data_IF_182322490671
#
_entry.id   IF_182322490671
#
_cell.length_a   1.000
_cell.length_b   1.000
_cell.length_c   1.000
_cell.angle_alpha   90.00
_cell.angle_beta   90.00
_cell.angle_gamma   90.00
#
_symmetry.space_group_name_H-M   'P 1'
#
loop_
_entity.id
_entity.type
_entity.pdbx_description
1 polymer ?
#
# COMPACT_ATOMS: atom_id res chain seq x y z
N UNK A 1 -73.00 -33.25 -29.52
CA UNK A 1 -71.82 -33.90 -29.57
C UNK A 1 -70.85 -33.59 -29.48
N UNK A 2 -69.52 -34.50 -28.56
CA UNK A 2 -68.71 -33.98 -28.20
C UNK A 2 -67.62 -34.24 -28.66
N UNK A 3 -66.44 -33.44 -29.45
CA UNK A 3 -65.05 -33.48 -30.62
C UNK A 3 -64.26 -33.95 -29.45
N UNK A 4 -63.69 -35.04 -29.66
CA UNK A 4 -62.48 -35.50 -29.00
C UNK A 4 -61.19 -34.81 -28.93
N UNK A 5 -60.75 -34.53 -27.82
CA UNK A 5 -59.63 -33.96 -27.50
C UNK A 5 -58.11 -34.88 -27.86
N UNK A 6 -57.86 -34.77 -29.10
CA UNK A 6 -56.78 -34.79 -29.06
C UNK A 6 -56.06 -34.67 -30.85
N UNK A 7 -55.83 -33.52 -31.00
CA UNK A 7 -54.77 -33.05 -32.13
C UNK A 7 -54.50 -31.74 -31.51
N UNK A 8 -53.43 -31.26 -30.76
CA UNK A 8 -52.73 -30.33 -30.75
C UNK A 8 -51.02 -30.54 -29.74
N UNK A 9 -50.36 -30.96 -30.07
CA UNK A 9 -49.27 -31.26 -29.64
C UNK A 9 -48.55 -31.83 -30.73
N UNK A 10 -48.12 -30.34 -32.14
CA UNK A 10 -47.18 -30.75 -32.54
C UNK A 10 -46.30 -29.25 -33.32
N UNK A 11 -45.44 -28.86 -33.46
CA UNK A 11 -44.42 -27.69 -33.70
C UNK A 11 -45.23 -26.49 -32.62
N UNK A 12 -44.18 -26.70 -31.72
CA UNK A 12 -43.00 -25.43 -31.48
C UNK A 12 -41.72 -26.05 -30.73
N UNK A 13 -40.92 -26.49 -32.19
CA UNK A 13 -39.34 -26.41 -32.06
C UNK A 13 -38.71 -25.51 -32.92
N UNK A 14 -38.33 -24.19 -32.18
CA UNK A 14 -37.14 -23.81 -32.60
C UNK A 14 -36.88 -22.53 -31.93
N UNK A 15 -35.64 -22.50 -31.43
CA UNK A 15 -34.73 -21.21 -31.59
C UNK A 15 -34.93 -20.81 -29.93
N UNK A 16 -34.00 -21.80 -29.43
CA UNK A 16 -33.08 -21.35 -28.40
C UNK A 16 -31.90 -20.98 -28.67
N UNK A 17 -31.68 -19.41 -29.26
CA UNK A 17 -30.65 -19.04 -29.49
C UNK A 17 -29.71 -19.10 -28.15
N UNK A 18 -28.65 -19.94 -28.33
CA UNK A 18 -27.67 -20.04 -27.08
C UNK A 18 -26.66 -18.88 -27.22
N UNK A 19 -26.67 -17.99 -26.30
CA UNK A 19 -26.21 -17.03 -25.76
C UNK A 19 -24.43 -17.69 -25.72
N UNK A 20 -23.15 -17.15 -26.21
CA UNK A 20 -21.98 -17.77 -26.21
C UNK A 20 -21.84 -17.49 -24.59
N UNK A 21 -21.83 -18.42 -23.67
CA UNK A 21 -21.01 -18.27 -22.83
C UNK A 21 -19.41 -18.02 -22.94
N UNK A 22 -19.50 -16.44 -22.80
CA UNK A 22 -18.02 -15.98 -22.89
C UNK A 22 -17.46 -16.61 -21.42
N UNK A 23 -16.76 -17.53 -21.48
CA UNK A 23 -15.93 -18.15 -20.60
C UNK A 23 -15.23 -16.78 -19.85
N UNK A 24 -15.16 -16.76 -18.49
CA UNK A 24 -14.31 -15.95 -17.27
C UNK A 24 -12.96 -16.88 -17.52
N UNK A 25 -12.09 -15.99 -18.57
CA UNK A 25 -10.98 -16.66 -18.34
C UNK A 25 -10.61 -16.63 -16.73
N UNK A 26 -10.75 -17.42 -15.88
CA UNK A 26 -10.06 -17.31 -14.32
C UNK A 26 -8.29 -16.79 -14.60
N UNK A 27 -8.64 -15.75 -13.85
CA UNK A 27 -7.47 -14.72 -13.51
C UNK A 27 -6.66 -16.19 -12.89
N UNK A 28 -5.51 -15.90 -13.41
CA UNK A 28 -4.79 -17.32 -13.12
C UNK A 28 -3.92 -17.11 -11.64
N UNK A 29 -3.99 -17.69 -10.60
CA UNK A 29 -3.54 -17.38 -9.78
C UNK A 29 -1.78 -17.06 -9.83
N UNK A 30 -1.45 -16.02 -9.30
CA UNK A 30 -0.07 -15.49 -9.68
C UNK A 30 1.24 -16.92 -9.37
N UNK A 31 1.87 -17.25 -10.40
CA UNK A 31 2.24 -18.21 -10.86
C UNK A 31 4.41 -18.04 -10.25
N UNK A 32 4.49 -16.92 -9.48
CA UNK A 32 5.45 -16.56 -8.90
C UNK A 32 5.24 -16.15 -7.47
N UNK A 33 5.70 -17.19 -6.73
CA UNK A 33 5.27 -16.73 -5.08
C UNK A 33 5.89 -15.22 -4.92
N UNK A 34 5.43 -13.97 -4.73
CA UNK A 34 5.49 -12.79 -4.19
C UNK A 34 6.64 -12.93 -2.81
N UNK A 35 8.03 -12.52 -2.28
CA UNK A 35 8.90 -12.26 -1.97
C UNK A 35 8.36 -12.01 -0.59
N UNK A 36 6.92 -11.68 -0.06
CA UNK A 36 6.61 -11.33 0.77
C UNK A 36 5.31 -11.59 0.92
N UNK A 37 4.58 -10.54 2.08
CA UNK A 37 2.74 -10.15 1.87
C UNK A 37 2.59 -9.10 0.40
N UNK A 38 1.87 -9.68 -0.27
CA UNK A 38 1.92 -8.35 -1.33
C UNK A 38 0.58 -7.84 -0.84
N UNK A 39 0.11 -6.47 -0.73
CA UNK A 39 -1.15 -6.04 -0.38
C UNK A 39 -1.38 -4.32 -1.19
N UNK A 40 -2.69 -4.03 -0.78
CA UNK A 40 -2.83 -2.15 -1.51
C UNK A 40 -3.29 -1.77 -0.79
N UNK A 41 -2.39 -0.82 -0.61
CA UNK A 41 -2.47 1.02 -0.08
C UNK A 41 -3.73 1.32 -0.27
N UNK A 42 -4.70 1.20 1.01
CA UNK A 42 -6.38 1.77 0.07
C UNK A 42 -6.36 3.41 -0.30
N UNK A 43 -5.33 4.50 0.07
CA UNK A 43 -5.46 5.31 -0.81
C UNK A 43 -5.55 5.33 -2.18
N UNK A 44 -4.38 4.74 -2.92
CA UNK A 44 -4.72 4.39 -4.03
C UNK A 44 -6.30 4.50 -4.51
N UNK A 45 -7.07 3.81 -4.09
CA UNK A 45 -8.38 4.23 -4.86
C UNK A 45 -9.55 4.55 -3.95
N UNK A 46 -8.92 5.41 -2.95
CA UNK A 46 -9.49 6.77 -1.91
C UNK A 46 -10.51 7.31 -2.57
N UNK A 47 -10.36 7.74 -4.02
CA UNK A 47 -11.62 8.49 -4.40
C UNK A 47 -12.48 7.51 -5.00
N UNK A 48 -12.57 6.21 -4.86
CA UNK A 48 -13.44 5.25 -5.08
C UNK A 48 -13.88 4.70 -3.63
N UNK A 49 -13.25 5.05 -2.88
CA UNK A 49 -13.73 4.58 -1.41
C UNK A 49 -14.83 5.72 -0.85
N UNK A 50 -14.20 7.01 -1.57
CA UNK A 50 -15.23 8.35 -0.89
C UNK A 50 -17.01 7.69 -1.62
N UNK A 51 -17.14 6.99 -2.70
CA UNK A 51 -18.04 7.05 -3.21
C UNK A 51 -19.03 5.52 -2.96
N UNK A 52 -18.31 4.67 -1.75
CA UNK A 52 -18.63 3.45 -1.99
C UNK A 52 -17.34 2.25 -2.03
N UNK A 53 -17.39 2.41 -0.25
CA UNK A 53 -16.47 1.74 0.12
C UNK A 53 -16.90 -0.09 0.03
N UNK A 54 -17.97 -0.85 -0.10
CA UNK A 54 -18.41 -1.97 0.07
C UNK A 54 -17.87 -2.36 -1.75
N UNK A 55 -18.51 -1.32 -2.92
CA UNK A 55 -18.22 -1.92 -3.91
C UNK A 55 -16.45 -2.38 -4.47
N UNK A 56 -15.94 -1.04 -3.48
CA UNK A 56 -14.64 -0.89 -3.50
C UNK A 56 -13.75 -2.17 -2.86
N UNK A 57 -13.92 -2.32 -1.88
CA UNK A 57 -13.19 -3.54 -1.28
C UNK A 57 -13.59 -4.98 -2.47
N UNK A 58 -15.04 -5.04 -2.72
CA UNK A 58 -15.22 -5.90 -3.94
C UNK A 58 -14.09 -5.83 -4.96
N UNK A 59 -13.61 -4.57 -5.22
CA UNK A 59 -12.98 -4.55 -6.85
C UNK A 59 -11.38 -5.21 -6.29
N UNK A 60 -11.04 -4.40 -4.91
CA UNK A 60 -9.12 -4.86 -4.07
C UNK A 60 -9.55 -6.25 -4.29
N UNK A 61 -10.59 -6.75 -3.67
CA UNK A 61 -10.58 -8.78 -3.88
C UNK A 61 -10.40 -9.20 -5.16
N UNK A 62 -11.27 -8.95 -6.23
CA UNK A 62 -11.59 -9.00 -7.61
C UNK A 62 -10.16 -9.15 -8.29
N UNK A 63 -9.45 -8.04 -7.85
CA UNK A 63 -7.74 -7.72 -8.47
C UNK A 63 -7.26 -9.20 -7.69
N UNK A 64 -7.26 -9.64 -6.66
CA UNK A 64 -6.87 -10.51 -5.95
C UNK A 64 -5.91 -10.58 -4.64
N UNK A 65 -6.07 -9.35 -4.19
CA UNK A 65 -5.34 -9.18 -2.85
C UNK A 65 -6.21 -10.09 -1.30
N UNK A 66 -5.54 -10.42 -0.47
CA UNK A 66 -6.02 -10.69 0.58
C UNK A 66 -5.51 -9.68 1.85
N UNK A 67 -4.27 -8.55 1.41
CA UNK A 67 -4.56 -7.86 2.33
C UNK A 67 -4.58 -6.35 1.95
N UNK A 68 -4.21 -5.15 3.06
CA UNK A 68 -4.94 -4.05 2.72
C UNK A 68 -3.72 -3.00 3.76
N UNK A 69 -3.69 -2.02 3.40
CA UNK A 69 -2.73 -0.89 4.28
C UNK A 69 -3.77 0.29 3.71
N UNK A 70 -3.65 0.94 5.37
CA UNK A 70 -4.40 2.18 5.65
C UNK A 70 -4.86 2.97 7.12
N UNK A 71 -5.30 4.02 7.41
CA UNK A 71 -6.11 4.42 8.46
C UNK A 71 -7.44 4.72 8.55
N UNK A 72 -8.00 4.51 7.40
CA UNK A 72 -9.75 5.14 8.11
C UNK A 72 -10.56 3.95 8.04
N UNK A 73 -11.52 4.28 9.07
CA UNK A 73 -12.27 2.86 9.48
C UNK A 73 -13.91 3.55 8.56
N UNK A 74 -14.10 4.05 7.53
CA UNK A 74 -15.03 4.93 7.21
C UNK A 74 -16.42 4.73 7.63
N UNK A 75 -16.56 5.17 8.77
CA UNK A 75 -17.55 5.41 9.54
C UNK A 75 -17.49 4.13 11.00
N UNK A 76 -16.88 3.41 10.92
CA UNK A 76 -16.98 2.26 11.89
C UNK A 76 -15.68 2.37 13.29
N UNK A 77 -15.89 1.67 13.96
CA UNK A 77 -15.09 1.31 14.80
C UNK A 77 -14.07 0.36 13.85
N UNK A 78 -12.79 0.28 14.71
CA UNK A 78 -11.34 -0.54 14.14
C UNK A 78 -11.71 -2.19 14.02
N UNK A 79 -12.98 -2.41 14.74
CA UNK A 79 -12.69 -3.69 15.38
C UNK A 79 -13.76 -4.23 14.40
N UNK A 80 -15.21 -3.12 14.40
CA UNK A 80 -16.13 -3.09 13.21
C UNK A 80 -15.67 -3.72 11.71
N UNK A 81 -14.52 -2.71 11.54
CA UNK A 81 -13.95 -2.39 10.18
C UNK A 81 -12.90 -3.88 9.82
N UNK A 82 -12.52 -4.40 10.46
CA UNK A 82 -11.93 -5.89 10.59
C UNK A 82 -12.64 -6.95 10.26
N UNK A 83 -14.25 -6.87 11.12
CA UNK A 83 -14.98 -7.69 10.40
C UNK A 83 -15.77 -7.21 9.24
N UNK A 84 -16.01 -6.29 8.53
CA UNK A 84 -16.66 -6.12 7.32
C UNK A 84 -15.37 -6.32 6.35
N UNK A 85 -13.96 -5.82 6.18
CA UNK A 85 -13.04 -6.06 5.15
C UNK A 85 -13.14 -7.52 5.62
N UNK A 86 -12.76 -8.38 6.42
CA UNK A 86 -12.72 -9.99 6.76
C UNK A 86 -14.15 -10.77 5.60
N UNK A 87 -15.38 -9.78 5.21
CA UNK A 87 -16.73 -10.43 4.67
C UNK A 87 -15.89 -10.19 3.48
N UNK A 88 -15.14 -9.68 3.05
CA UNK A 88 -14.54 -9.45 1.48
C UNK A 88 -12.87 -10.73 1.27
N UNK A 89 -12.51 -11.02 2.47
CA UNK A 89 -11.18 -12.16 2.52
C UNK A 89 -10.04 -10.87 2.43
N UNK A 90 -10.30 -9.85 2.85
CA UNK A 90 -9.30 -8.98 3.69
C UNK A 90 -8.88 -8.89 4.70
N UNK A 91 -7.60 -8.72 5.01
CA UNK A 91 -6.92 -8.46 6.44
C UNK A 91 -6.40 -7.07 6.19
N UNK A 92 -6.38 -5.96 7.18
CA UNK A 92 -5.45 -4.94 7.34
C UNK A 92 -4.29 -5.76 8.58
N UNK A 93 -2.37 -5.45 8.07
CA UNK A 93 -1.17 -5.79 8.69
C UNK A 93 -0.96 -4.70 8.74
N UNK A 94 -0.99 -3.50 8.10
CA UNK A 94 0.19 -2.21 8.22
C UNK A 94 -1.32 -1.16 8.42
N UNK A 95 -1.50 -0.32 9.44
CA UNK A 95 -1.80 0.69 9.78
C UNK A 95 -0.91 1.86 9.44
N UNK A 96 -1.32 2.72 8.57
CA UNK A 96 -0.90 4.28 8.47
C UNK A 96 -1.86 5.36 9.12
N UNK A 97 -1.60 5.92 10.63
CA UNK A 97 -2.74 6.94 11.44
C UNK A 97 -1.63 8.55 10.89
N UNK A 98 -2.15 9.15 11.10
CA UNK A 98 -1.57 10.95 11.54
C UNK A 98 -0.96 10.98 12.53
N UNK A 99 0.07 11.98 12.20
CA UNK A 99 1.93 12.12 13.24
C UNK A 99 0.85 12.65 14.82
N UNK A 100 0.15 13.54 14.26
CA UNK A 100 -0.86 14.27 15.86
C UNK A 100 -1.49 13.07 16.36
N UNK A 101 -1.85 12.49 15.82
CA UNK A 101 -2.99 10.80 16.16
C UNK A 101 -2.04 10.39 17.61
N UNK A 102 -0.65 9.74 16.65
CA UNK A 102 0.54 9.54 17.97
C UNK A 102 1.00 10.06 19.08
N UNK A 103 1.04 11.65 18.61
CA UNK A 103 1.70 12.51 19.59
C UNK A 103 0.87 12.64 20.48
N UNK A 104 -0.65 13.19 20.31
CA UNK A 104 -2.40 13.28 21.31
C UNK A 104 -2.80 12.38 21.91
N UNK A 105 -2.86 10.70 21.26
CA UNK A 105 -3.65 9.86 21.32
C UNK A 105 -2.92 8.34 21.34
N UNK A 106 -1.51 8.39 21.75
CA UNK A 106 -1.29 6.70 21.37
C UNK A 106 -1.38 5.49 21.98
N UNK A 107 -2.35 5.93 22.67
CA UNK A 107 -3.04 4.85 23.64
C UNK A 107 -4.25 4.32 22.79
N UNK A 108 -4.91 5.14 22.20
CA UNK A 108 -6.22 5.35 21.08
C UNK A 108 -5.80 4.51 20.09
N UNK A 109 -4.50 4.91 19.44
CA UNK A 109 -4.24 4.54 18.11
C UNK A 109 -3.38 3.08 18.25
N UNK A 110 -2.89 2.52 19.23
CA UNK A 110 -1.96 1.36 19.35
C UNK A 110 -3.56 0.54 19.93
N UNK A 111 -4.78 0.87 20.44
CA UNK A 111 -5.77 0.16 20.55
C UNK A 111 -6.53 -0.52 19.21
N UNK A 112 -6.78 0.96 17.97
CA UNK A 112 -7.22 0.71 16.93
C UNK A 112 -6.36 -0.10 16.16
N UNK A 113 -5.00 -0.03 16.12
CA UNK A 113 -4.33 -0.98 15.35
C UNK A 113 -4.42 -2.44 16.06
N UNK A 114 -4.55 -2.41 17.44
CA UNK A 114 -4.51 -4.10 17.96
C UNK A 114 -5.97 -4.60 17.35
N UNK A 115 -7.03 -3.90 17.16
CA UNK A 115 -8.51 -4.14 17.34
C UNK A 115 -9.00 -4.47 15.57
N UNK A 116 -7.96 -4.00 14.82
CA UNK A 116 -7.70 -4.49 13.64
C UNK A 116 -7.29 -5.74 13.06
N UNK A 117 -6.25 -5.70 14.25
CA UNK A 117 -5.37 -7.27 14.01
C UNK A 117 -4.12 -6.92 13.33
N UNK A 118 -3.90 -5.16 13.12
CA UNK A 118 -2.64 -4.62 12.67
C UNK A 118 -1.41 -5.25 13.31
N UNK A 119 -0.26 -5.56 12.77
CA UNK A 119 0.59 -6.46 13.33
C UNK A 119 2.08 -4.74 13.17
N UNK A 120 1.88 -3.80 12.29
CA UNK A 120 2.85 -2.26 11.97
C UNK A 120 1.59 -1.15 12.69
N UNK A 121 2.08 -0.32 12.95
CA UNK A 121 1.38 0.89 12.96
C UNK A 121 2.31 2.14 12.90
N UNK A 122 1.83 3.02 11.65
CA UNK A 122 2.80 4.18 11.27
C UNK A 122 2.12 5.55 11.30
N UNK A 123 3.18 6.36 10.49
CA UNK A 123 2.82 7.77 10.18
C UNK A 123 3.25 7.65 8.95
N UNK A 124 2.81 8.61 8.26
CA UNK A 124 3.44 8.94 6.59
C UNK A 124 3.86 10.28 6.66
N UNK A 125 3.53 11.12 7.58
CA UNK A 125 4.05 12.70 7.22
C UNK A 125 4.71 13.31 8.88
N UNK A 126 5.57 14.01 8.81
CA UNK A 126 6.19 14.36 9.92
C UNK A 126 6.13 15.85 9.78
N UNK A 127 4.93 16.96 10.79
CA UNK A 127 4.60 17.97 10.24
C UNK A 127 5.72 18.60 10.43
N UNK A 128 5.70 19.92 9.15
CA UNK A 128 6.88 20.67 8.95
C UNK A 128 6.76 21.69 8.33
N UNK A 129 7.05 22.97 8.32
CA UNK A 129 6.80 24.15 7.76
C UNK A 129 7.93 24.73 6.21
N UNK A 130 7.87 24.61 4.90
CA UNK A 130 8.43 25.15 4.23
C UNK A 130 9.65 23.63 4.34
N UNK A 131 10.59 24.02 3.97
CA UNK A 131 11.77 22.26 3.59
C UNK A 131 11.69 21.96 5.27
N UNK A 132 11.86 20.90 4.89
CA UNK A 132 12.22 19.93 6.27
C UNK A 132 13.54 20.13 6.56
N UNK A 133 13.86 20.42 8.27
CA UNK A 133 14.94 20.54 8.85
C UNK A 133 14.96 19.60 9.66
N UNK A 134 16.65 20.03 10.10
CA UNK A 134 17.33 19.41 11.23
C UNK A 134 16.58 19.28 12.20
N UNK A 135 15.88 20.55 13.17
CA UNK A 135 14.96 20.46 14.56
C UNK A 135 13.63 19.73 13.73
N UNK A 136 12.87 19.21 12.70
CA UNK A 136 12.17 18.53 12.57
C UNK A 136 12.79 17.17 12.73
N UNK A 137 13.84 16.50 12.06
CA UNK A 137 14.40 15.35 12.60
C UNK A 137 14.20 15.40 13.82
N UNK A 138 15.06 16.07 14.51
CA UNK A 138 15.62 15.79 16.19
C UNK A 138 14.48 15.78 16.74
N UNK A 139 13.42 16.03 16.57
CA UNK A 139 12.13 16.28 17.19
C UNK A 139 11.31 14.73 16.68
N UNK A 140 11.43 14.45 15.76
CA UNK A 140 10.65 12.42 14.82
C UNK A 140 11.70 11.76 15.62
N UNK A 141 12.92 11.92 15.73
CA UNK A 141 13.70 11.16 16.01
C UNK A 141 12.86 10.90 18.11
N UNK A 142 13.16 11.84 18.75
CA UNK A 142 12.47 12.07 19.93
C UNK A 142 10.40 10.96 20.01
N UNK A 143 10.30 11.17 19.10
CA UNK A 143 8.65 11.20 18.93
C UNK A 143 9.10 9.14 18.44
N UNK A 144 9.44 9.07 17.54
CA UNK A 144 9.57 7.59 16.98
C UNK A 144 10.48 7.05 18.00
N UNK A 145 11.04 7.20 19.13
CA UNK A 145 11.68 6.50 19.83
C UNK A 145 10.57 5.97 20.65
N UNK A 146 10.58 7.26 21.35
CA UNK A 146 8.73 6.82 22.56
C UNK A 146 7.79 5.80 21.88
N UNK A 147 7.14 6.10 20.59
CA UNK A 147 6.32 5.23 19.94
C UNK A 147 6.45 3.79 19.57
N UNK A 148 7.85 3.87 19.13
CA UNK A 148 8.58 2.34 18.94
C UNK A 148 8.47 1.78 19.92
N UNK A 149 9.15 2.10 21.28
CA UNK A 149 9.11 1.40 22.67
C UNK A 149 7.43 1.23 23.19
N UNK A 150 6.61 1.85 23.11
CA UNK A 150 4.97 1.75 23.52
C UNK A 150 4.84 0.72 22.49
N UNK A 151 4.69 1.11 21.19
CA UNK A 151 4.16 -0.15 19.97
C UNK A 151 4.85 -1.75 20.66
N UNK A 152 6.29 -1.30 20.55
CA UNK A 152 6.62 -2.83 21.22
C UNK A 152 6.13 -3.61 22.25
N UNK A 153 6.04 -2.61 23.66
CA UNK A 153 5.39 -3.24 24.56
C UNK A 153 4.04 -4.15 24.57
N UNK A 154 3.13 -3.82 23.33
CA UNK A 154 1.87 -3.70 22.86
C UNK A 154 1.95 -4.97 21.80
N UNK A 155 3.14 -5.47 21.61
CA UNK A 155 3.33 -6.48 20.43
C UNK A 155 2.92 -6.10 18.99
N UNK A 156 3.59 -4.47 19.25
CA UNK A 156 3.29 -3.74 17.37
C UNK A 156 4.86 -3.50 17.12
N UNK A 157 5.15 -3.73 15.95
CA UNK A 157 6.14 -2.37 15.04
C UNK A 157 5.44 -1.19 14.96
N UNK A 158 6.36 0.03 15.45
CA UNK A 158 6.30 1.32 14.83
C UNK A 158 7.09 1.31 13.24
N UNK A 159 5.90 1.92 12.36
CA UNK A 159 7.35 2.42 11.35
C UNK A 159 6.94 3.78 11.14
N UNK A 160 7.52 3.87 10.21
CA UNK A 160 7.52 5.48 9.35
C UNK A 160 8.01 5.18 8.15
N UNK A 161 6.81 5.65 6.68
CA UNK A 161 6.58 5.85 5.80
C UNK A 161 7.47 6.95 5.44
N UNK A 162 8.35 6.61 4.33
CA UNK A 162 9.37 7.63 3.75
C UNK A 162 8.94 8.41 2.91
N UNK A 163 8.44 9.97 2.64
CA UNK A 163 7.86 10.65 1.49
C UNK A 163 8.60 11.75 0.78
N UNK A 164 10.11 11.89 0.59
CA UNK A 164 11.18 12.01 0.18
C UNK A 164 11.68 13.25 0.37
N UNK A 165 11.13 14.42 1.43
CA UNK A 165 11.22 15.42 1.65
C UNK A 165 12.72 15.13 2.82
N UNK A 166 12.78 14.05 3.29
CA UNK A 166 13.72 13.66 4.21
C UNK A 166 15.25 13.79 3.69
N UNK A 167 15.01 13.73 2.00
CA UNK A 167 16.82 13.66 1.79
C UNK A 167 17.62 14.98 1.53
N UNK A 168 16.83 15.95 2.12
CA UNK A 168 17.24 16.93 2.48
C UNK A 168 18.70 16.95 2.79
N UNK A 169 19.93 17.60 2.67
CA UNK A 169 21.67 17.61 3.02
C UNK A 169 21.66 17.79 4.49
N UNK A 170 22.25 16.42 4.49
CA UNK A 170 22.94 17.08 6.07
C UNK A 170 24.23 16.41 6.26
N UNK A 171 25.22 17.01 7.51
CA UNK A 171 26.63 16.59 7.57
C UNK A 171 27.34 15.17 7.11
N UNK A 172 26.03 13.87 7.96
CA UNK A 172 26.13 12.86 7.89
C UNK A 172 25.75 11.95 6.50
N UNK A 173 25.36 12.51 5.32
CA UNK A 173 24.48 12.36 4.57
C UNK A 173 23.32 12.99 4.53
N UNK A 174 22.26 12.42 3.75
CA UNK A 174 20.85 12.86 4.19
C UNK A 174 20.18 13.37 5.69
N UNK A 175 19.20 13.96 5.96
CA UNK A 175 18.10 13.94 6.95
C UNK A 175 17.89 12.64 7.24
N UNK A 176 17.38 11.77 6.19
CA UNK A 176 17.01 10.55 6.38
C UNK A 176 17.91 9.42 6.70
N UNK A 177 19.16 9.63 6.43
CA UNK A 177 20.36 8.72 7.05
C UNK A 177 20.37 9.27 8.67
N UNK A 178 20.29 10.58 9.09
CA UNK A 178 20.47 10.92 10.77
C UNK A 178 18.83 10.39 11.32
N UNK A 179 17.74 10.50 10.67
CA UNK A 179 16.59 9.77 11.06
C UNK A 179 16.96 8.24 11.71
N UNK A 180 16.93 7.47 10.46
CA UNK A 180 17.62 6.33 10.36
C UNK A 180 18.43 5.69 11.58
N UNK A 181 19.45 6.63 11.55
CA UNK A 181 21.04 6.48 12.48
C UNK A 181 20.72 6.29 13.60
N UNK A 182 19.35 7.80 14.09
CA UNK A 182 19.35 7.89 15.51
C UNK A 182 17.88 7.06 16.49
N UNK A 183 17.65 6.57 15.52
CA UNK A 183 16.31 5.56 16.19
C UNK A 183 16.52 4.00 16.49
N UNK A 184 15.85 3.74 17.62
CA UNK A 184 16.17 2.49 17.71
C UNK A 184 15.84 1.39 16.99
N UNK A 185 16.21 0.42 16.83
CA UNK A 185 15.62 -0.80 15.90
C UNK A 185 13.65 -1.00 16.30
N UNK A 186 13.09 -0.59 17.06
CA UNK A 186 11.72 -0.61 17.56
C UNK A 186 11.14 0.30 15.94
N UNK A 187 12.09 1.32 15.78
CA UNK A 187 11.50 1.84 14.67
C UNK A 187 12.07 1.50 13.85
N UNK A 188 11.05 0.60 12.71
CA UNK A 188 11.36 0.10 11.53
C UNK A 188 10.76 1.56 10.45
N UNK A 189 11.15 1.61 9.08
CA UNK A 189 11.05 2.18 7.71
C UNK A 189 9.93 1.32 6.89
N UNK A 190 9.45 2.01 6.04
CA UNK A 190 8.67 2.02 5.03
C UNK A 190 9.22 2.68 3.74
N UNK A 191 10.10 2.02 3.09
CA UNK A 191 10.19 2.18 1.67
C UNK A 191 8.98 2.77 0.55
N UNK A 192 8.75 4.18 0.38
CA UNK A 192 8.61 4.23 -0.68
C UNK A 192 8.92 4.59 -1.56
N UNK A 193 9.10 3.56 -2.88
CA UNK A 193 10.53 3.70 -3.89
C UNK A 193 9.94 5.36 -4.87
N UNK A 194 9.04 5.99 -5.04
CA UNK A 194 8.87 6.84 -5.80
C UNK A 194 9.65 8.18 -4.90
N UNK A 195 8.95 8.02 -4.14
CA UNK A 195 9.64 8.94 -3.01
C UNK A 195 10.97 9.27 -2.70
N UNK A 196 11.71 7.99 -2.69
CA UNK A 196 12.64 7.76 -2.36
C UNK A 196 13.78 8.24 -3.63
N UNK A 197 13.39 7.86 -4.65
CA UNK A 197 14.07 8.30 -6.35
C UNK A 197 13.37 9.75 -6.20
N UNK A 198 12.41 10.00 -5.98
CA UNK A 198 11.79 11.69 -6.19
C UNK A 198 12.75 12.50 -5.20
N UNK A 199 12.69 12.05 -3.96
CA UNK A 199 13.67 12.90 -3.12
C UNK A 199 15.29 12.78 -3.49
N UNK A 200 16.18 12.11 -4.32
CA UNK A 200 17.11 11.62 -4.98
C UNK A 200 18.02 10.68 -4.08
N UNK A 201 17.23 9.68 -3.60
CA UNK A 201 17.93 8.75 -2.83
C UNK A 201 17.70 7.29 -3.89
N UNK A 202 18.50 6.67 -3.71
CA UNK A 202 19.08 5.45 -4.18
C UNK A 202 18.01 4.23 -3.57
N UNK A 203 16.81 3.35 -3.99
CA UNK A 203 16.12 2.44 -3.43
C UNK A 203 16.99 1.35 -2.61
N UNK A 204 17.96 0.82 -3.69
CA UNK A 204 18.56 -0.39 -3.52
C UNK A 204 20.03 -0.08 -2.62
N UNK A 205 21.02 1.15 -2.89
CA UNK A 205 21.68 1.88 -2.05
C UNK A 205 21.25 1.58 -0.50
N UNK A 206 19.82 2.46 -0.16
CA UNK A 206 19.15 2.44 0.91
C UNK A 206 19.08 0.91 1.50
N UNK A 207 18.60 -0.08 1.12
CA UNK A 207 18.51 -1.32 1.68
C UNK A 207 20.06 -1.77 1.82
N UNK A 208 20.89 -1.72 1.11
CA UNK A 208 22.36 -2.20 1.21
C UNK A 208 22.92 -1.64 2.94
N UNK A 209 22.49 -0.60 2.99
CA UNK A 209 23.31 0.79 3.79
C UNK A 209 22.52 0.04 5.47
N UNK A 210 21.03 -0.11 5.29
CA UNK A 210 20.36 0.05 6.82
C UNK A 210 19.58 -1.48 6.41
N UNK A 211 20.47 -2.41 6.54
CA UNK A 211 19.99 -3.86 6.69
C UNK A 211 18.94 -4.10 7.34
N UNK A 212 17.68 -4.56 7.64
CA UNK A 212 16.42 -4.71 8.79
C UNK A 212 15.62 -3.28 9.25
N UNK A 213 16.23 -2.46 8.32
CA UNK A 213 15.58 -0.98 9.07
C UNK A 213 14.11 -0.60 7.90
N UNK A 214 14.39 -1.23 7.01
CA UNK A 214 13.15 -1.14 6.07
C UNK A 214 12.58 -2.23 5.98
N UNK A 215 10.99 -2.13 6.95
CA UNK A 215 10.73 -3.87 6.87
C UNK A 215 9.23 -3.83 6.03
N UNK A 216 8.97 -2.30 5.95
CA UNK A 216 7.57 -2.41 4.34
C UNK A 216 8.51 -1.52 3.41
N UNK A 217 7.58 -1.93 2.00
CA UNK A 217 7.86 -0.87 1.09
C UNK A 217 6.99 -1.09 0.13
N UNK A 218 6.64 0.38 -0.17
CA UNK A 218 5.40 0.85 -1.10
C UNK A 218 5.88 0.69 -2.60
N UNK A 219 5.36 -0.34 -2.84
CA UNK A 219 5.35 -0.44 -5.07
C UNK A 219 4.51 0.71 -5.50
N UNK A 220 5.70 1.68 -5.63
CA UNK A 220 4.93 2.80 -6.59
C UNK A 220 5.74 3.46 -7.79
N UNK A 221 5.86 2.99 -9.26
CA UNK A 221 6.87 4.06 -9.77
C UNK A 221 6.36 4.95 -10.30
N UNK A 222 7.55 5.62 -10.50
CA UNK A 222 8.09 7.47 -11.47
C UNK A 222 7.77 7.42 -12.97
N UNK A 223 6.82 7.88 -13.62
CA UNK A 223 7.06 8.06 -14.97
C UNK A 223 8.51 8.33 -15.52
N UNK A 224 8.80 7.78 -16.42
CA UNK A 224 9.76 8.36 -17.45
C UNK A 224 10.05 10.09 -17.65
N UNK A 225 11.45 10.91 -17.75
CA UNK A 225 11.48 12.27 -17.09
C UNK A 225 10.98 13.09 -16.04
N UNK A 226 10.25 12.24 -15.46
CA UNK A 226 10.05 13.14 -14.24
C UNK A 226 11.45 13.45 -13.50
N UNK A 227 11.54 14.46 -12.76
CA UNK A 227 12.98 14.76 -12.21
C UNK A 227 12.65 14.03 -11.21
N UNK A 228 14.34 13.69 -10.75
CA UNK A 228 14.30 13.18 -9.66
C UNK A 228 15.46 14.48 -8.44
N UNK A 229 15.57 14.17 -7.44
CA UNK A 229 16.53 14.77 -6.75
C UNK A 229 15.53 16.15 -6.12
N UNK A 230 14.62 16.11 -6.04
CA UNK A 230 13.42 17.34 -5.37
C UNK A 230 12.96 16.53 -4.08
N UNK A 231 13.58 17.27 -2.78
CA UNK A 231 13.00 16.29 -1.62
C UNK A 231 12.26 17.66 -1.55
N UNK A 232 10.55 17.74 -1.72
CA UNK A 232 10.03 18.59 -1.39
C UNK A 232 8.69 17.73 -0.63
N UNK A 233 8.67 16.14 -0.91
CA UNK A 233 7.99 15.05 -0.98
C UNK A 233 6.50 15.72 -1.63
N UNK A 234 6.51 16.46 -2.60
CA UNK A 234 4.98 16.62 -3.89
C UNK A 234 5.71 15.92 -4.98
N UNK A 235 4.37 16.13 -5.92
CA UNK A 235 4.58 15.58 -7.12
C UNK A 235 3.05 15.30 -7.83
N UNK A 236 3.09 15.50 -9.21
CA UNK A 236 2.18 15.63 -9.55
C UNK A 236 1.62 14.72 -9.75
N UNK A 237 -0.22 13.66 -9.39
CA UNK A 237 -0.36 12.72 -9.25
C UNK A 237 -0.44 11.86 -10.49
N UNK A 238 -0.32 12.11 -11.91
CA UNK A 238 -0.01 12.19 -13.18
C UNK A 238 1.45 11.87 -13.34
N UNK A 239 2.33 11.67 -12.31
CA UNK A 239 3.36 10.83 -12.56
C UNK A 239 4.13 9.33 -12.04
N UNK A 240 2.56 9.75 -11.28
CA UNK A 240 2.64 7.38 -10.85
C UNK A 240 2.08 6.71 -12.09
N UNK A 241 2.90 5.66 -12.12
CA UNK A 241 2.48 4.63 -13.59
C UNK A 241 2.47 3.59 -13.25
N UNK A 242 1.96 2.77 -13.84
CA UNK A 242 2.29 1.06 -13.71
C UNK A 242 3.40 0.47 -13.14
N UNK A 243 3.84 -0.28 -12.65
CA UNK A 243 5.09 -1.01 -12.44
C UNK A 243 5.52 -1.72 -13.60
N UNK A 244 7.02 -1.06 -13.54
CA UNK A 244 7.62 -1.25 -15.49
C UNK A 244 7.49 -0.40 -16.64
N UNK A 245 6.43 0.62 -16.22
CA UNK A 245 6.42 1.63 -16.98
C UNK A 245 7.39 3.02 -16.30
N UNK A 246 7.62 2.70 -15.34
CA UNK A 246 8.89 4.08 -15.55
C UNK A 246 10.01 4.08 -14.89
N UNK A 247 10.74 4.53 -13.79
CA UNK A 247 12.06 4.41 -13.91
C UNK A 247 12.87 3.81 -12.59
N UNK A 248 12.01 2.89 -12.70
CA UNK A 248 12.40 1.94 -10.89
C UNK A 248 12.59 0.63 -11.71
N UNK A 249 13.62 -0.05 -11.55
CA UNK A 249 14.51 -1.69 -11.85
C UNK A 249 13.82 -2.70 -10.87
N UNK A 250 12.85 -2.44 -11.08
CA UNK A 250 11.52 -3.47 -9.92
C UNK A 250 12.46 -5.16 -9.99
N UNK A 251 13.05 -5.51 -11.09
CA UNK A 251 13.46 -7.03 -11.07
C UNK A 251 14.42 -6.91 -9.82
N UNK A 252 15.72 -5.89 -10.31
CA UNK A 252 16.73 -6.09 -9.48
C UNK A 252 16.45 -5.60 -7.69
N UNK A 253 15.36 -4.58 -7.15
CA UNK A 253 15.04 -4.06 -6.48
C UNK A 253 14.15 -5.44 -5.25
N UNK A 254 12.83 -6.06 -6.33
CA UNK A 254 12.15 -7.16 -5.86
C UNK A 254 13.05 -8.36 -5.23
N UNK A 255 14.08 -8.28 -5.91
CA UNK A 255 15.04 -9.25 -5.74
C UNK A 255 16.02 -9.20 -4.10
N UNK A 256 16.33 -8.05 -4.08
CA UNK A 256 17.13 -7.62 -3.29
C UNK A 256 16.03 -7.04 -1.89
N UNK A 257 14.94 -6.87 -1.85
CA UNK A 257 14.56 -6.06 -0.72
C UNK A 257 14.32 -7.02 0.34
N UNK A 258 13.87 -8.81 0.64
CA UNK A 258 13.49 -9.49 1.07
C UNK A 258 14.92 -9.52 1.62
N UNK A 259 15.98 -10.15 1.32
CA UNK A 259 17.68 -10.02 2.47
C UNK A 259 17.60 -8.83 2.71
N UNK A 260 17.38 -8.21 2.42
CA UNK A 260 17.59 -6.81 3.19
C UNK A 260 16.53 -6.30 4.36
N UNK A 261 15.66 -7.63 4.48
CA UNK A 261 14.80 -7.62 5.71
C UNK A 261 13.12 -6.76 5.10
N UNK A 262 13.06 -6.96 4.37
CA UNK A 262 11.49 -6.08 3.66
C UNK A 262 10.59 -7.42 3.84
N UNK A 263 9.54 -7.35 4.12
CA UNK A 263 8.53 -8.27 4.52
C UNK A 263 6.71 -8.33 4.19
N UNK A 264 6.70 -6.65 4.02
CA UNK A 264 5.14 -6.50 3.64
C UNK A 264 5.88 -5.46 2.54
N UNK A 265 4.97 -5.63 1.38
CA UNK A 265 4.81 -5.00 -0.06
C UNK A 265 3.77 -4.31 0.02
N UNK A 266 3.16 -3.20 -0.39
CA UNK A 266 2.03 -2.60 -0.71
C UNK A 266 1.88 -1.76 -2.28
N UNK A 267 1.27 -2.19 -3.19
CA UNK A 267 0.98 -1.06 -4.08
C UNK A 267 0.85 -0.34 -3.86
N UNK A 268 0.63 0.86 -3.67
CA UNK A 268 0.51 3.01 -4.28
C UNK A 268 0.30 3.23 -5.40
N UNK A 269 -0.66 3.43 -5.56
CA UNK A 269 -0.69 4.47 -6.97
C UNK A 269 -1.65 5.72 -6.92
N UNK A 270 -0.89 6.41 -6.87
CA UNK A 270 -1.65 7.95 -6.87
C UNK A 270 -2.55 8.82 -7.63
N UNK A 271 -1.79 7.96 -9.13
CA UNK A 271 -2.96 8.42 -10.39
C UNK A 271 -4.23 8.65 -10.19
N UNK A 272 -4.70 9.71 -10.71
CA UNK A 272 -6.19 9.90 -10.86
C UNK A 272 -7.12 8.33 -11.28
N UNK A 273 -6.63 7.95 -12.11
CA UNK A 273 -7.02 6.21 -12.43
C UNK A 273 -6.32 5.19 -12.50
N UNK A 274 -5.84 5.49 -10.76
CA UNK A 274 -5.05 4.36 -10.34
C UNK A 274 -6.05 2.62 -10.57
N UNK A 275 -7.26 2.39 -10.47
CA UNK A 275 -8.02 1.58 -10.65
C UNK A 275 -8.02 0.76 -12.03
N UNK A 276 -7.05 1.75 -13.29
CA UNK A 276 -6.44 1.27 -14.49
C UNK A 276 -5.56 0.23 -14.58
N UNK A 277 -4.72 0.95 -13.38
CA UNK A 277 -3.11 1.05 -13.34
C UNK A 277 -3.04 -0.63 -12.71
N UNK A 278 -3.69 -0.60 -11.48
CA UNK A 278 -3.10 -1.35 -10.15
C UNK A 278 -3.71 -2.79 -11.60
N UNK A 279 -4.22 -3.28 -12.42
CA UNK A 279 -3.84 -4.19 -13.09
C UNK A 279 -3.20 -4.70 -13.90
N UNK A 280 -2.50 -3.55 -14.51
CA UNK A 280 -1.23 -3.58 -15.64
C UNK A 280 -0.12 -4.07 -14.26
N UNK A 281 0.55 -3.38 -13.24
CA UNK A 281 0.35 -3.80 -12.31
C UNK A 281 1.54 -5.00 -11.80
N UNK A 282 -0.55 -5.70 -11.88
CA UNK A 282 -0.13 -7.26 -11.15
C UNK A 282 0.01 -7.96 -12.53
N UNK A 283 -0.12 -7.73 -13.69
CA UNK A 283 0.31 -8.05 -14.52
C UNK A 283 1.86 -8.07 -15.00
N UNK A 284 2.49 -6.99 -14.76
CA UNK A 284 3.85 -6.60 -14.49
C UNK A 284 4.46 -7.64 -13.32
N UNK A 285 4.17 -7.51 -12.13
CA UNK A 285 4.50 -8.66 -11.06
C UNK A 285 4.71 -9.93 -11.41
N UNK A 286 3.33 -10.48 -11.74
CA UNK A 286 3.45 -11.63 -12.15
C UNK A 286 4.67 -12.40 -13.35
N UNK A 287 4.75 -10.90 -14.56
CA UNK A 287 5.91 -11.73 -15.48
C UNK A 287 7.48 -11.30 -14.74
N UNK A 288 7.61 -10.76 -13.52
CA UNK A 288 8.88 -10.99 -13.31
C UNK A 288 9.01 -12.35 -12.54
#
# INVERSE_FOLDING_TARGET
>A
MPIPRRQFLQTVAAGAAALPFMSREAVAEPAHKFPGVLGLELYTVRHLLDKDVPGTLKLVKDWGFTDVEGGNWYGRSAADFKTFIAGYGLRMQSVLTGYEKLRDDAAGAIADAKAVGASYLGTAWIPHQGAFTRTDVDQAIADFTKWGKALKAEGLQFHYHVHGYEFQPSPDGTLLDTLIKNTPPEVAFQMDVFWVMRGGGNPEKLLTTYPGRFQLMHLKDIAPGTPLGDPTGSAPDETSVPLGKGQVNWATLLKLAPGAGVKMFYIEDEHPKAELQVPETLKYLASL
#
